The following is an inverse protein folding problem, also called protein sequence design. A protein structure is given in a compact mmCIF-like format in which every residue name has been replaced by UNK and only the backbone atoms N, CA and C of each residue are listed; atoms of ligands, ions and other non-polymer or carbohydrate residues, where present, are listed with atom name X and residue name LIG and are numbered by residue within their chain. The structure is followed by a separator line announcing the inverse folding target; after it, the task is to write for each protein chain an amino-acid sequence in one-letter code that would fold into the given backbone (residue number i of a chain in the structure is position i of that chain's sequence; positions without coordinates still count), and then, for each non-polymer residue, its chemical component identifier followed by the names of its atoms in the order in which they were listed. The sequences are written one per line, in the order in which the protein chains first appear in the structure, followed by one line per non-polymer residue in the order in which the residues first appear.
data_IF_528261540674
#
_entry.id   IF_528261540674
#
_cell.length_a   1.000
_cell.length_b   1.000
_cell.length_c   1.000
_cell.angle_alpha   90.00
_cell.angle_beta   90.00
_cell.angle_gamma   90.00
#
_symmetry.space_group_name_H-M   'P 1'
#
loop_
_entity.id
_entity.type
_entity.pdbx_description
1 polymer ?
#
# COMPACT_ATOMS: atom_id res chain seq x y z
N UNK A 1 -0.27 -15.89 8.39
CA UNK A 1 -1.29 -14.97 8.06
C UNK A 1 -2.17 -15.00 6.45
N UNK A 2 -1.52 -15.60 5.63
CA UNK A 2 -2.03 -15.76 4.32
C UNK A 2 -3.02 -16.43 4.43
N UNK A 3 -2.85 -17.78 4.83
CA UNK A 3 -4.14 -18.72 4.92
C UNK A 3 -5.81 -17.76 5.32
N UNK A 4 -5.45 -16.96 5.83
CA UNK A 4 -7.05 -16.24 6.61
C UNK A 4 -7.65 -15.74 5.46
N UNK A 5 -6.52 -14.75 4.35
CA UNK A 5 -7.24 -14.06 3.29
C UNK A 5 -7.36 -15.27 1.94
N UNK A 6 -6.85 -15.65 2.12
CA UNK A 6 -7.07 -16.87 1.01
C UNK A 6 -8.30 -18.05 1.27
N UNK A 7 -8.50 -18.26 2.41
CA UNK A 7 -9.37 -19.66 2.62
C UNK A 7 -10.88 -19.15 3.41
N UNK A 8 -10.85 -17.98 3.63
CA UNK A 8 -11.57 -17.28 4.30
C UNK A 8 -12.61 -18.22 5.56
N UNK A 9 -11.68 -17.85 6.45
CA UNK A 9 -11.84 -18.56 7.80
C UNK A 9 -12.85 -18.18 8.77
N UNK A 10 -14.34 -17.79 8.07
CA UNK A 10 -15.22 -16.81 8.85
C UNK A 10 -16.02 -17.62 9.90
N UNK A 11 -15.95 -18.24 10.71
CA UNK A 11 -16.62 -19.42 11.86
C UNK A 11 -15.83 -20.10 12.49
N UNK A 12 -16.50 -20.33 13.84
CA UNK A 12 -15.86 -21.63 14.75
C UNK A 12 -16.05 -22.85 13.90
N UNK A 13 -14.53 -23.43 13.80
CA UNK A 13 -14.28 -24.53 13.01
C UNK A 13 -12.93 -25.08 13.83
N UNK A 14 -13.39 -26.34 13.37
CA UNK A 14 -12.14 -27.47 13.78
C UNK A 14 -10.97 -27.32 12.98
N UNK A 15 -9.69 -28.08 13.94
CA UNK A 15 -8.61 -27.59 13.04
C UNK A 15 -8.46 -28.61 11.87
N UNK A 16 -9.55 -29.81 11.86
CA UNK A 16 -9.15 -30.27 11.06
C UNK A 16 -9.88 -30.24 9.81
N UNK A 17 -10.67 -29.28 9.56
CA UNK A 17 -11.60 -28.57 8.34
C UNK A 17 -10.86 -27.84 8.26
N UNK A 18 -10.49 -26.83 8.77
CA UNK A 18 -9.12 -25.71 8.64
C UNK A 18 -8.20 -26.66 7.48
N UNK A 19 -7.66 -27.58 8.02
CA UNK A 19 -6.54 -28.01 7.47
C UNK A 19 -7.23 -28.68 5.86
N UNK A 20 -8.23 -29.36 5.91
CA UNK A 20 -9.13 -29.73 4.66
C UNK A 20 -9.08 -28.76 3.56
N UNK A 21 -9.59 -27.63 4.45
CA UNK A 21 -9.85 -26.47 3.06
C UNK A 21 -8.38 -25.60 2.72
N UNK A 22 -7.43 -25.70 3.35
CA UNK A 22 -6.06 -25.22 2.76
C UNK A 22 -5.02 -25.86 2.79
N UNK A 23 -5.51 -27.82 2.34
CA UNK A 23 -4.47 -28.39 1.85
C UNK A 23 -3.19 -28.65 2.36
N UNK A 24 -3.42 -28.84 3.72
CA UNK A 24 -2.21 -29.43 4.81
C UNK A 24 -2.44 -30.07 5.53
N UNK A 25 -1.31 -30.70 6.60
CA UNK A 25 -1.68 -31.44 7.47
C UNK A 25 -2.12 -30.67 9.14
N UNK A 26 -3.06 -31.47 9.58
CA UNK A 26 -3.93 -31.24 10.78
C UNK A 26 -2.91 -30.38 12.32
N UNK A 27 -1.57 -31.29 12.16
CA UNK A 27 -0.52 -31.06 13.32
C UNK A 27 -0.15 -29.55 12.92
N UNK A 28 0.49 -29.79 11.55
CA UNK A 28 0.52 -28.26 11.42
C UNK A 28 -0.06 -26.98 11.18
N UNK A 29 -1.58 -26.62 10.94
CA UNK A 29 -1.95 -26.42 11.13
C UNK A 29 -2.44 -25.68 12.68
N UNK A 30 -2.59 -26.63 13.24
CA UNK A 30 -2.60 -26.83 14.53
C UNK A 30 -1.40 -25.83 15.54
N UNK A 31 -0.04 -26.28 15.44
CA UNK A 31 1.06 -25.26 15.44
C UNK A 31 1.42 -24.42 14.98
N UNK A 32 1.08 -24.09 13.96
CA UNK A 32 0.79 -22.17 13.50
C UNK A 32 -0.15 -21.68 14.26
N UNK A 33 -1.50 -22.01 14.02
CA UNK A 33 -2.89 -21.42 14.85
C UNK A 33 -2.28 -21.04 16.14
N UNK A 34 -1.55 -22.52 17.32
CA UNK A 34 -1.28 -21.61 18.22
C UNK A 34 -0.31 -20.68 18.45
N UNK A 35 0.62 -20.52 17.76
CA UNK A 35 1.46 -19.46 17.10
C UNK A 35 1.12 -18.09 17.65
N UNK A 36 0.08 -18.32 16.50
CA UNK A 36 -0.66 -17.22 15.85
C UNK A 36 -1.85 -16.53 16.61
N UNK A 37 -2.40 -17.83 17.97
CA UNK A 37 -2.77 -17.14 19.37
C UNK A 37 -1.88 -16.27 20.12
N UNK A 38 -0.35 -16.81 20.64
CA UNK A 38 0.05 -15.59 21.13
C UNK A 38 0.69 -14.19 20.72
N UNK A 39 0.41 -14.11 19.66
CA UNK A 39 0.24 -12.90 18.57
C UNK A 39 -1.04 -12.27 18.96
N UNK A 40 -2.65 -12.97 19.31
CA UNK A 40 -3.49 -12.18 19.45
C UNK A 40 -4.53 -12.04 18.28
N UNK A 41 -3.50 -13.18 17.25
CA UNK A 41 -4.32 -13.09 15.92
C UNK A 41 -5.22 -13.74 16.15
N UNK A 42 -5.62 -15.14 16.92
CA UNK A 42 -7.14 -16.06 17.33
C UNK A 42 -7.00 -16.25 18.20
N UNK A 43 -8.06 -17.28 18.69
CA UNK A 43 -8.46 -17.29 20.14
C UNK A 43 -9.22 -19.10 19.78
N UNK A 44 -8.99 -19.39 21.15
CA UNK A 44 -9.24 -21.06 21.23
C UNK A 44 -10.34 -21.00 22.42
N UNK A 45 -11.71 -20.96 21.91
CA UNK A 45 -12.14 -20.41 23.27
C UNK A 45 -13.16 -22.10 23.54
N UNK A 46 -12.99 -23.16 22.93
CA UNK A 46 -12.77 -24.48 23.64
C UNK A 46 -12.22 -25.07 22.70
N UNK A 47 -11.39 -26.21 23.94
CA UNK A 47 -10.29 -26.94 23.20
C UNK A 47 -11.00 -27.94 22.03
N UNK A 48 -10.00 -27.42 20.72
CA UNK A 48 -10.01 -28.75 19.63
C UNK A 48 -11.01 -27.11 18.47
N UNK A 49 -11.50 -25.69 19.16
CA UNK A 49 -12.50 -25.25 18.41
C UNK A 49 -11.90 -23.83 18.21
N UNK A 50 -11.48 -23.47 16.81
CA UNK A 50 -10.84 -22.37 16.91
C UNK A 50 -11.42 -21.08 16.20
N UNK A 51 -11.41 -20.04 16.54
CA UNK A 51 -12.12 -18.93 16.57
C UNK A 51 -11.41 -17.26 16.00
N UNK A 52 -12.17 -16.43 15.23
CA UNK A 52 -11.43 -14.86 14.99
C UNK A 52 -11.24 -14.38 15.95
N UNK A 53 -10.48 -13.20 16.40
CA UNK A 53 -10.36 -12.16 17.43
C UNK A 53 -10.81 -11.17 15.96
N UNK A 54 -10.94 -9.76 16.79
CA UNK A 54 -11.01 -8.61 15.47
C UNK A 54 -9.91 -8.77 14.68
N UNK A 55 -8.19 -8.52 15.12
CA UNK A 55 -7.45 -8.95 13.91
C UNK A 55 -7.35 -9.61 12.65
N UNK A 56 -7.71 -10.84 13.43
CA UNK A 56 -7.68 -11.75 11.97
C UNK A 56 -8.91 -11.67 11.07
N UNK A 57 -10.05 -11.16 11.70
CA UNK A 57 -11.93 -10.76 11.48
C UNK A 57 -11.30 -10.08 10.32
N UNK A 58 -10.20 -8.59 10.64
CA UNK A 58 -10.18 -7.58 9.71
C UNK A 58 -9.33 -8.00 8.75
N UNK A 59 -8.36 -9.26 8.39
CA UNK A 59 -7.55 -9.98 7.67
C UNK A 59 -8.47 -10.34 6.96
N UNK A 60 -9.39 -10.84 7.30
CA UNK A 60 -10.67 -11.65 6.42
C UNK A 60 -11.42 -11.36 5.93
N UNK A 61 -12.13 -10.22 6.09
CA UNK A 61 -13.27 -9.55 5.92
C UNK A 61 -13.36 -7.84 5.07
N UNK A 62 -11.79 -7.76 5.24
CA UNK A 62 -11.39 -6.36 4.61
C UNK A 62 -10.49 -6.55 3.31
N UNK A 63 -10.73 -6.70 2.38
CA UNK A 63 -9.94 -6.71 1.01
C UNK A 63 -8.41 -6.09 0.78
N UNK A 64 -8.67 -4.56 1.06
CA UNK A 64 -7.42 -4.43 1.70
C UNK A 64 -6.32 -4.52 2.19
N UNK A 65 -6.59 -4.21 3.64
CA UNK A 65 -6.16 -5.44 4.58
C UNK A 65 -5.28 -7.09 4.15
N UNK A 66 -6.18 -7.63 3.63
CA UNK A 66 -6.06 -8.85 2.88
C UNK A 66 -4.81 -8.78 1.74
N UNK A 67 -4.59 -7.69 1.06
CA UNK A 67 -3.51 -7.49 0.11
C UNK A 67 -2.67 -7.15 0.70
N UNK A 68 -2.65 -6.11 1.68
CA UNK A 68 -1.52 -5.71 2.41
C UNK A 68 -0.73 -6.88 2.89
N UNK A 69 -1.75 -8.43 3.94
CA UNK A 69 -0.61 -8.81 4.51
C UNK A 69 -0.43 -10.14 3.32
N UNK A 70 -0.78 -9.76 2.12
CA UNK A 70 -0.37 -11.23 0.98
C UNK A 70 0.67 -10.22 0.40
N UNK A 71 0.83 -9.25 -0.03
CA UNK A 71 1.48 -8.03 -0.37
C UNK A 71 3.09 -8.72 0.33
N UNK A 72 2.77 -8.02 1.39
CA UNK A 72 4.50 -8.15 2.72
C UNK A 72 4.57 -9.73 2.53
N UNK A 73 3.87 -10.59 2.75
CA UNK A 73 4.24 -11.99 2.87
C UNK A 73 4.79 -12.65 1.18
N UNK A 74 4.27 -12.16 0.13
CA UNK A 74 4.65 -12.99 -1.08
C UNK A 74 5.24 -12.53 -1.61
N UNK A 75 5.86 -10.72 -1.58
CA UNK A 75 6.67 -9.74 -2.12
C UNK A 75 7.64 -9.57 -1.43
N UNK A 76 7.73 -8.86 -0.12
CA UNK A 76 8.68 -7.91 0.70
C UNK A 76 9.60 -8.42 1.00
N UNK A 77 8.86 -9.91 2.11
CA UNK A 77 9.06 -10.58 2.79
C UNK A 77 10.79 -11.28 2.15
N UNK A 78 9.46 -12.13 1.06
CA UNK A 78 11.22 -12.99 0.09
C UNK A 78 12.46 -12.19 -0.43
N UNK A 79 11.81 -10.38 -0.60
CA UNK A 79 12.66 -9.66 -1.07
C UNK A 79 14.16 -9.27 0.42
N UNK A 80 13.47 -9.05 1.34
CA UNK A 80 13.96 -8.88 2.42
C UNK A 80 14.71 -10.04 2.95
N UNK A 81 14.73 -11.41 2.29
CA UNK A 81 15.74 -12.53 3.00
C UNK A 81 16.77 -12.49 2.28
N UNK A 82 16.89 -11.56 1.01
CA UNK A 82 17.50 -12.06 -0.34
C UNK A 82 18.77 -10.40 -0.36
N UNK A 83 18.26 -9.49 0.99
CA UNK A 83 18.88 -8.06 0.79
C UNK A 83 20.11 -8.29 1.18
N UNK A 84 21.03 -8.83 1.94
CA UNK A 84 22.51 -9.18 2.13
C UNK A 84 22.84 -9.68 0.98
N UNK A 85 22.49 -10.94 0.65
CA UNK A 85 22.88 -11.39 -0.93
C UNK A 85 23.05 -10.08 -2.13
N UNK A 86 22.10 -9.21 -1.84
CA UNK A 86 21.85 -8.37 -3.18
C UNK A 86 23.22 -7.31 -2.82
N UNK A 87 23.16 -7.35 -1.47
CA UNK A 87 24.63 -5.92 -1.31
C UNK A 87 25.65 -6.34 -1.40
N UNK A 88 26.14 -8.22 -1.38
CA UNK A 88 27.34 -8.81 -1.30
C UNK A 88 27.61 -8.48 -3.09
N UNK A 89 26.49 -9.06 -3.77
CA UNK A 89 26.65 -9.33 -5.23
C UNK A 89 26.75 -8.33 -6.31
N UNK A 90 26.18 -7.10 -5.38
CA UNK A 90 26.40 -5.76 -6.05
C UNK A 90 26.50 -4.63 -5.19
N UNK A 91 27.83 -4.46 -4.86
CA UNK A 91 28.31 -3.67 -3.33
C UNK A 91 27.88 -2.05 -3.86
N UNK A 92 27.40 -1.36 -3.19
CA UNK A 92 26.96 0.16 -3.17
C UNK A 92 25.89 0.15 -4.19
N UNK A 93 25.62 -0.51 -4.52
CA UNK A 93 24.27 0.07 -5.89
C UNK A 93 23.25 0.66 -5.37
N UNK A 94 23.05 1.60 -6.61
CA UNK A 94 22.12 2.07 -6.27
C UNK A 94 20.90 1.63 -7.45
N UNK A 95 20.77 1.02 -8.59
CA UNK A 95 20.31 0.46 -9.61
C UNK A 95 18.86 -0.36 -8.81
N UNK A 96 17.37 0.29 -9.17
CA UNK A 96 16.22 -0.34 -8.97
C UNK A 96 15.86 -1.98 -9.00
N UNK A 97 17.19 -2.58 -10.20
CA UNK A 97 17.01 -4.10 -10.72
C UNK A 97 17.92 -5.17 -9.90
N UNK A 98 18.80 -3.84 -8.92
CA UNK A 98 20.21 -4.78 -8.54
C UNK A 98 19.68 -4.91 -6.83
N UNK A 99 18.82 -5.01 -6.63
CA UNK A 99 17.07 -5.70 -5.12
C UNK A 99 18.09 -6.95 -4.68
N UNK A 100 17.13 -7.21 -3.37
CA UNK A 100 16.87 -8.63 -3.01
C UNK A 100 15.73 -9.25 -3.26
N UNK A 101 14.59 -7.94 -4.27
CA UNK A 101 13.71 -8.25 -5.11
C UNK A 101 13.96 -8.74 -6.18
N UNK A 102 14.83 -8.32 -6.63
CA UNK A 102 15.51 -9.07 -8.36
C UNK A 102 16.12 -10.65 -7.94
N UNK A 103 16.87 -10.61 -6.95
CA UNK A 103 17.11 -12.01 -6.38
C UNK A 103 16.29 -12.97 -5.97
N UNK A 104 15.10 -12.45 -5.41
CA UNK A 104 14.38 -13.07 -4.97
C UNK A 104 13.20 -13.72 -6.31
N UNK A 105 13.06 -13.30 -7.00
CA UNK A 105 12.42 -13.53 -8.41
C UNK A 105 13.29 -14.22 -9.63
N UNK A 106 14.38 -14.32 -9.00
CA UNK A 106 15.46 -14.80 -10.16
C UNK A 106 15.33 -13.93 -11.35
N UNK A 107 15.29 -12.45 -11.27
CA UNK A 107 15.55 -11.52 -12.34
C UNK A 107 16.13 -10.56 -12.78
N UNK A 108 16.87 -9.87 -13.60
CA UNK A 108 17.73 -8.39 -13.85
C UNK A 108 16.18 -7.73 -14.18
N UNK A 109 14.99 -7.69 -13.55
CA UNK A 109 14.00 -6.41 -13.29
C UNK A 109 13.80 -5.82 -12.03
N UNK A 110 13.27 -4.52 -11.97
CA UNK A 110 13.30 -3.60 -11.07
C UNK A 110 11.73 -3.98 -10.67
N UNK A 111 11.27 -4.17 -9.13
CA UNK A 111 9.92 -4.36 -8.65
C UNK A 111 8.78 -4.21 -9.83
N UNK A 112 8.40 -3.06 -9.89
CA UNK A 112 7.86 -2.55 -10.39
C UNK A 112 7.65 -3.13 -12.64
N UNK A 113 8.63 -3.39 -13.01
CA UNK A 113 8.83 -4.33 -13.94
C UNK A 113 8.46 -5.33 -14.15
N UNK A 114 8.36 -6.00 -13.13
CA UNK A 114 7.89 -7.34 -12.87
C UNK A 114 6.39 -7.41 -12.18
N UNK A 115 6.02 -6.44 -12.06
CA UNK A 115 4.47 -6.47 -11.40
C UNK A 115 4.40 -6.21 -12.47
N UNK A 116 4.36 -5.09 -13.30
CA UNK A 116 3.38 -5.14 -14.35
C UNK A 116 3.42 -5.96 -15.46
N UNK A 117 4.31 -6.94 -15.26
CA UNK A 117 4.03 -8.17 -16.65
C UNK A 117 2.97 -9.04 -15.74
N UNK A 118 2.39 -9.11 -14.70
CA UNK A 118 1.43 -9.69 -14.05
C UNK A 118 0.27 -8.71 -13.20
N UNK A 119 -0.75 -8.95 -13.98
CA UNK A 119 -1.90 -7.93 -13.75
C UNK A 119 -2.61 -8.33 -12.11
N UNK A 120 -2.53 -9.55 -11.76
CA UNK A 120 -3.11 -9.80 -10.47
C UNK A 120 -2.21 -9.57 -9.38
N UNK A 121 -0.50 -9.66 -9.51
CA UNK A 121 -0.16 -8.79 -8.59
C UNK A 121 0.07 -7.54 -8.73
N UNK A 122 0.08 -7.23 -9.82
CA UNK A 122 0.32 -5.50 -9.85
C UNK A 122 -1.17 -4.72 -9.13
N UNK A 123 -2.49 -5.28 -9.29
CA UNK A 123 -3.43 -5.24 -8.72
C UNK A 123 -3.53 -5.22 -7.27
N UNK A 124 -2.98 -6.39 -7.18
CA UNK A 124 -2.76 -6.63 -5.19
C UNK A 124 -1.70 -4.99 -4.80
N UNK A 125 -0.68 -5.11 -4.96
CA UNK A 125 0.10 -4.15 -4.73
C UNK A 125 -0.36 -2.86 -4.67
N UNK A 126 -0.93 -2.29 -5.95
CA UNK A 126 -1.70 -1.31 -5.61
C UNK A 126 -2.62 -1.43 -4.74
N UNK A 127 -3.75 -2.19 -4.62
CA UNK A 127 -4.36 -2.24 -3.02
C UNK A 127 -3.30 -2.08 -1.43
N UNK A 128 -2.46 -2.64 -1.78
CA UNK A 128 -1.51 -2.94 -0.46
C UNK A 128 -0.89 -1.25 -0.58
N UNK A 129 -1.00 -0.74 -1.64
CA UNK A 129 0.21 0.84 -1.49
C UNK A 129 -1.12 1.47 -0.76
N UNK A 130 -2.31 1.87 -1.47
CA UNK A 130 -3.38 2.11 -0.79
C UNK A 130 -3.56 1.75 0.60
N UNK A 131 -3.24 1.13 1.10
CA UNK A 131 -3.48 0.40 2.44
C UNK A 131 -2.74 1.70 3.28
N UNK A 132 -1.36 1.48 2.80
CA UNK A 132 -0.53 2.24 3.13
C UNK A 132 -0.31 3.28 3.51
N UNK A 133 -1.17 3.83 2.49
CA UNK A 133 -1.31 5.19 2.03
C UNK A 133 -2.48 5.48 3.35
N UNK A 134 -3.34 5.00 3.61
CA UNK A 134 -4.74 5.11 3.63
C UNK A 134 -5.12 4.99 5.09
N UNK A 135 -3.71 3.75 5.94
CA UNK A 135 -3.86 2.84 7.02
C UNK A 135 -3.90 4.05 8.25
N UNK A 136 -4.52 3.47 9.26
CA UNK A 136 -4.95 4.26 10.74
C UNK A 136 -3.01 5.20 11.25
N UNK A 137 -1.99 4.42 10.57
CA UNK A 137 -0.85 4.81 11.00
C UNK A 137 -0.10 5.87 10.07
N UNK A 138 -0.77 6.33 8.84
CA UNK A 138 -0.33 7.27 8.07
C UNK A 138 -1.81 7.93 7.07
N UNK A 139 -2.38 7.92 7.91
CA UNK A 139 -4.05 8.37 7.69
C UNK A 139 -3.49 10.22 7.28
N UNK A 140 -3.99 10.51 5.81
CA UNK A 140 -4.02 11.82 5.38
C UNK A 140 -4.57 12.76 6.60
N UNK A 141 -5.42 12.57 7.24
CA UNK A 141 -5.98 13.04 8.99
C UNK A 141 -5.13 13.80 8.72
N UNK A 142 -3.56 13.14 9.82
CA UNK A 142 -2.40 13.74 9.90
C UNK A 142 -2.04 15.01 9.21
N UNK A 143 -2.05 14.68 7.88
CA UNK A 143 -1.55 16.03 7.03
C UNK A 143 -2.99 17.00 7.50
N UNK A 144 -4.14 17.07 7.08
CA UNK A 144 -5.03 18.12 7.12
C UNK A 144 -4.86 18.48 8.66
N UNK A 145 -4.47 17.66 10.04
CA UNK A 145 -4.86 19.00 11.16
C UNK A 145 -3.45 19.15 11.76
N UNK A 146 -1.91 18.99 10.96
CA UNK A 146 -1.13 19.46 11.53
C UNK A 146 -0.35 20.24 10.90
N UNK A 147 -1.16 21.27 9.56
CA UNK A 147 -0.64 21.89 9.00
C UNK A 147 -1.21 22.98 8.69
N UNK A 148 -1.37 24.42 8.96
CA UNK A 148 -1.89 25.29 8.63
C UNK A 148 -2.69 26.06 7.57
N UNK A 149 -3.20 24.58 6.89
CA UNK A 149 -3.82 24.89 5.32
C UNK A 149 -4.83 26.12 5.32
N UNK A 150 -5.49 26.48 6.65
CA UNK A 150 -6.25 27.32 6.31
C UNK A 150 -5.48 29.07 6.32
N UNK A 151 -4.51 29.20 6.42
CA UNK A 151 -3.41 30.60 7.16
C UNK A 151 -3.23 30.69 5.23
N UNK A 152 -3.09 29.98 4.67
CA UNK A 152 -3.19 29.65 2.85
C UNK A 152 -3.70 30.31 2.20
N UNK A 153 -4.70 30.60 2.88
CA UNK A 153 -6.22 30.47 1.95
C UNK A 153 -6.58 30.03 0.83
N UNK A 154 -6.65 31.29 0.05
CA UNK A 154 -7.00 30.88 -1.42
C UNK A 154 -5.57 30.80 -2.75
N UNK A 155 -4.60 30.25 -1.84
CA UNK A 155 -3.33 29.77 -2.58
C UNK A 155 -3.60 28.69 -3.21
N UNK A 156 -2.37 28.02 -3.80
CA UNK A 156 -2.36 27.09 -4.73
C UNK A 156 -1.43 25.82 -4.18
N UNK A 157 -1.42 24.46 -3.98
CA UNK A 157 -0.72 23.59 -4.04
C UNK A 157 -0.11 22.77 -4.56
N UNK A 158 0.77 22.78 -4.92
CA UNK A 158 1.51 21.42 -6.35
C UNK A 158 2.03 20.71 -5.56
N UNK A 159 1.26 19.83 -5.58
CA UNK A 159 1.65 17.94 -5.04
C UNK A 159 2.37 17.40 -6.32
N UNK A 160 3.90 17.27 -5.83
CA UNK A 160 4.78 16.63 -6.52
C UNK A 160 4.59 15.18 -6.63
N UNK A 161 4.06 14.67 -7.49
CA UNK A 161 4.34 12.94 -7.59
C UNK A 161 2.93 12.60 -6.65
N UNK A 162 2.02 13.33 -7.35
CA UNK A 162 1.00 13.42 -6.08
C UNK A 162 -0.21 12.51 -6.28
N UNK A 163 0.55 11.16 -7.58
CA UNK A 163 0.04 9.87 -8.22
C UNK A 163 -1.74 10.59 -8.58
N UNK A 164 -2.48 9.89 -8.05
CA UNK A 164 -3.94 9.80 -8.77
C UNK A 164 -4.84 11.08 -7.80
N UNK A 165 -4.19 11.69 -7.39
CA UNK A 165 -4.69 13.23 -6.40
C UNK A 165 -5.53 13.01 -5.52
N UNK A 166 -5.33 11.63 -4.40
CA UNK A 166 -6.16 11.46 -3.71
C UNK A 166 -5.85 12.32 -2.01
N UNK A 167 -4.37 12.76 -1.84
CA UNK A 167 -4.28 13.94 -1.50
C UNK A 167 -4.74 15.06 -1.34
N UNK A 168 -4.72 15.77 -2.30
CA UNK A 168 -5.24 17.16 -2.93
C UNK A 168 -7.05 16.72 -2.75
N UNK A 169 -7.32 15.24 -3.07
CA UNK A 169 -9.40 15.48 -3.11
C UNK A 169 -9.58 15.49 -1.69
N UNK A 170 -8.66 15.44 -0.30
CA UNK A 170 -9.13 15.31 0.85
C UNK A 170 -8.60 16.60 1.53
N UNK A 171 -8.17 17.09 0.92
CA UNK A 171 -7.59 18.39 1.10
C UNK A 171 -8.89 19.61 0.51
N UNK A 172 -8.62 19.33 -0.88
CA UNK A 172 -9.44 20.26 -1.28
C UNK A 172 -11.61 19.87 -0.43
N UNK A 173 -11.53 18.95 -0.13
CA UNK A 173 -12.98 19.18 1.29
C UNK A 173 -12.84 19.35 2.15
N UNK A 174 -11.66 19.66 2.78
CA UNK A 174 -11.12 19.61 3.78
C UNK A 174 -11.19 21.71 3.84
N UNK A 175 -10.40 22.08 3.13
CA UNK A 175 -10.07 23.72 2.32
C UNK A 175 -10.53 23.95 1.00
N UNK A 176 -11.91 24.03 1.22
CA UNK A 176 -12.16 24.70 -0.24
C UNK A 176 -11.99 25.70 -0.82
N UNK A 177 -11.58 26.79 -0.11
CA UNK A 177 -10.50 28.04 -0.76
C UNK A 177 -9.42 27.57 -1.46
N UNK A 178 -8.59 26.50 -1.01
CA UNK A 178 -7.25 26.11 -1.74
C UNK A 178 -7.36 25.85 -3.17
N UNK A 179 -6.32 26.01 -4.17
CA UNK A 179 -6.50 25.03 -5.17
C UNK A 179 -5.12 24.33 -5.31
N UNK A 180 -5.51 23.05 -6.61
CA UNK A 180 -4.48 22.10 -6.35
C UNK A 180 -4.11 21.85 -7.56
N UNK A 181 -2.59 21.43 -8.07
CA UNK A 181 -2.13 20.84 -8.96
C UNK A 181 -1.93 20.03 -9.02
N UNK A 182 -2.01 18.66 -9.23
CA UNK A 182 -1.19 17.25 -8.84
C UNK A 182 -0.19 17.22 -10.38
N UNK A 183 1.00 17.12 -10.25
CA UNK A 183 2.26 16.40 -10.87
C UNK A 183 2.16 15.22 -10.64
N UNK A 184 2.75 14.55 -11.70
CA UNK A 184 2.76 13.21 -11.88
C UNK A 184 3.29 12.67 -13.77
N UNK A 185 3.72 11.60 -13.62
CA UNK A 185 4.03 10.36 -15.07
C UNK A 185 2.84 10.89 -15.43
N UNK A 186 2.82 11.71 -17.43
CA UNK A 186 1.86 11.23 -18.07
C UNK A 186 0.62 10.60 -17.83
N UNK A 187 0.88 9.03 -17.65
CA UNK A 187 -0.12 7.69 -17.47
C UNK A 187 -0.80 8.39 -16.35
N UNK A 188 0.28 8.56 -15.38
CA UNK A 188 -0.83 8.47 -13.58
C UNK A 188 -1.19 9.96 -14.01
N UNK A 189 -1.02 10.87 -14.57
CA UNK A 189 -2.10 11.89 -14.10
C UNK A 189 -3.03 11.92 -15.20
N UNK A 190 -3.04 11.30 -16.59
CA UNK A 190 -4.22 10.74 -17.15
C UNK A 190 -5.14 9.84 -16.45
N UNK A 191 -5.07 8.96 -15.77
CA UNK A 191 -5.82 7.75 -14.97
C UNK A 191 -6.19 8.63 -13.75
N UNK A 192 -5.49 9.51 -12.87
CA UNK A 192 -6.00 10.16 -12.15
C UNK A 192 -7.42 11.38 -11.69
N UNK A 193 -6.86 12.15 -13.20
CA UNK A 193 -7.73 12.71 -13.74
C UNK A 193 -9.39 12.29 -14.05
N UNK A 194 -9.73 11.20 -13.99
CA UNK A 194 -10.26 10.46 -14.19
C UNK A 194 -11.21 9.82 -12.49
N UNK A 195 -10.34 10.31 -12.03
CA UNK A 195 -10.66 10.11 -10.43
C UNK A 195 -11.15 10.38 -9.70
N UNK A 196 -11.02 11.91 -9.86
CA UNK A 196 -10.87 13.25 -9.22
C UNK A 196 -12.84 13.50 -9.17
N UNK A 197 -13.85 13.89 -7.93
CA UNK A 197 -15.16 13.88 -7.69
C UNK A 197 -15.59 15.05 -8.78
N UNK A 198 -16.22 15.21 -9.80
CA UNK A 198 -16.67 16.34 -10.72
C UNK A 198 -17.06 17.44 -9.98
N UNK A 199 -17.38 17.49 -8.10
CA UNK A 199 -17.54 18.72 -7.47
C UNK A 199 -16.08 19.37 -7.08
N UNK A 200 -15.10 18.09 -7.38
CA UNK A 200 -14.14 19.59 -7.88
C UNK A 200 -12.85 19.49 -8.69
N UNK A 201 -13.58 19.07 -9.99
CA UNK A 201 -12.75 19.28 -11.14
C UNK A 201 -12.17 20.47 -11.23
N UNK A 202 -12.77 21.69 -10.56
CA UNK A 202 -12.03 23.10 -11.17
C UNK A 202 -10.85 23.62 -10.05
N UNK A 203 -11.37 22.57 -8.87
CA UNK A 203 -9.92 22.78 -7.56
C UNK A 203 -8.85 22.06 -7.86
N UNK A 204 -8.90 21.21 -8.60
CA UNK A 204 -7.73 19.70 -8.76
C UNK A 204 -7.39 19.65 -10.09
N UNK A 205 -6.29 20.65 -10.63
CA UNK A 205 -5.89 20.43 -12.13
C UNK A 205 -4.73 18.99 -11.96
N UNK A 206 -4.26 18.64 -13.43
CA UNK A 206 -3.43 17.83 -13.07
C UNK A 206 -2.53 18.27 -14.28
N UNK A 207 -0.90 18.18 -14.32
CA UNK A 207 -0.21 18.07 -14.92
C UNK A 207 0.92 17.27 -15.35
N UNK A 208 1.35 16.58 -16.44
CA UNK A 208 2.10 16.12 -16.52
C UNK A 208 3.90 16.48 -16.67
N UNK A 209 4.58 15.86 -15.70
CA UNK A 209 5.25 16.37 -15.32
C UNK A 209 6.57 15.40 -14.56
N UNK A 210 8.07 15.15 -14.75
CA UNK A 210 9.02 14.39 -14.35
C UNK A 210 9.83 15.50 -13.29
N UNK A 211 9.51 15.32 -11.76
CA UNK A 211 9.88 15.80 -10.88
C UNK A 211 11.43 16.43 -11.26
N UNK A 212 12.22 15.20 -12.12
CA UNK A 212 13.70 15.22 -11.95
C UNK A 212 14.14 16.28 -12.96
N UNK A 213 13.18 17.18 -13.90
CA UNK A 213 13.00 18.07 -14.35
C UNK A 213 12.69 19.67 -13.94
N UNK A 214 13.24 20.77 -14.51
CA UNK A 214 13.12 21.70 -13.73
C UNK A 214 11.50 22.40 -13.77
N UNK A 215 11.10 22.47 -12.06
CA UNK A 215 9.74 22.28 -11.89
C UNK A 215 8.76 23.58 -12.84
N UNK A 216 7.73 23.30 -13.37
CA UNK A 216 7.46 24.07 -14.66
C UNK A 216 6.23 25.17 -13.88
N UNK A 217 5.86 25.08 -12.61
CA UNK A 217 4.69 25.81 -12.00
C UNK A 217 5.79 26.36 -11.29
N UNK A 218 5.31 27.80 -11.21
CA UNK A 218 6.57 28.98 -10.57
C UNK A 218 5.62 29.89 -9.57
N UNK A 219 6.14 30.78 -8.41
CA UNK A 219 4.97 31.13 -7.85
C UNK A 219 4.32 30.64 -7.53
N UNK A 220 4.27 29.42 -6.80
CA UNK A 220 2.86 28.69 -5.95
C UNK A 220 3.13 29.05 -4.11
N UNK A 221 2.28 28.59 -3.77
CA UNK A 221 2.39 28.74 -2.08
C UNK A 221 2.81 27.91 -1.82
N UNK A 222 2.75 26.46 -2.22
CA UNK A 222 3.16 25.33 -1.43
C UNK A 222 3.12 24.33 -2.50
N UNK A 223 4.54 23.99 -2.46
CA UNK A 223 5.35 22.42 -3.08
C UNK A 223 5.07 21.21 -1.58
N UNK A 224 4.19 20.29 -1.94
CA UNK A 224 3.88 19.32 -1.14
C UNK A 224 4.20 18.27 -2.06
N UNK A 225 5.36 16.87 -1.01
CA UNK A 225 5.72 15.84 -1.36
C UNK A 225 5.63 14.97 -0.46
N UNK A 226 4.63 14.05 -0.74
CA UNK A 226 4.26 13.05 0.45
C UNK A 226 4.31 11.79 -0.86
N UNK A 227 5.22 10.89 0.41
CA UNK A 227 5.87 9.87 -0.34
C UNK A 227 6.96 9.60 -1.08
N UNK A 228 7.71 10.29 -1.57
CA UNK A 228 8.49 10.88 -2.78
C UNK A 228 9.95 10.77 -2.40
N UNK A 229 10.19 11.49 -1.14
CA UNK A 229 12.31 11.30 -1.38
C UNK A 229 12.54 10.44 -0.01
N UNK A 230 12.12 9.23 0.01
CA UNK A 230 12.28 7.78 0.52
C UNK A 230 12.70 6.47 -0.68
N UNK A 231 12.56 7.03 -2.28
CA UNK A 231 13.12 6.41 -3.09
C UNK A 231 13.99 6.73 -3.70
#
# INVERSE_FOLDING_TARGET
MQAIGRFNIAKKVSYADIAKRCGVNELDVRRILRHAMTLRLFKEPKRGVFAHTAASRMIAEDQQMADWVATTSDELWQAATQTVNAMVKHPGSQEPNETGFALANGTDKSVFEVLSQNPARAKRFGSAMKAWTEGTGYDLQYVIDNYSWKEVGNGTVVDVGGSHGFACTRLAKAFPDLNFIVQDLPPVVEAGAKTVPSELSDKIKFIAYNFLKEQPVKNTDIYFFRWIFHN
#
